data_IF_538470607620
#
_entry.id   IF_538470607620
#
_cell.length_a   1.000
_cell.length_b   1.000
_cell.length_c   1.000
_cell.angle_alpha   90.00
_cell.angle_beta   90.00
_cell.angle_gamma   90.00
#
_symmetry.space_group_name_H-M   'P 1'
#
loop_
_entity.id
_entity.type
_entity.pdbx_description
1 polymer ?
#
# COMPACT_ATOMS: atom_id res chain seq x y z
N UNK A 1 16.65 -8.18 -1.72
CA UNK A 1 15.85 -8.09 -3.28
C UNK A 1 14.37 -8.58 -2.33
N UNK A 2 14.36 -9.15 -1.63
CA UNK A 2 12.25 -10.12 -1.59
C UNK A 2 11.86 -9.25 -1.11
N UNK A 3 12.48 -7.83 -0.33
CA UNK A 3 11.41 -6.63 -0.22
C UNK A 3 11.20 -6.05 -0.48
N UNK A 4 11.88 -5.48 -1.28
CA UNK A 4 11.82 -4.58 -2.07
C UNK A 4 10.51 -4.94 -3.17
N UNK A 5 10.88 -6.48 -3.69
CA UNK A 5 9.70 -6.91 -4.63
C UNK A 5 8.42 -6.80 -4.18
N UNK A 6 8.24 -7.03 -2.60
CA UNK A 6 7.13 -6.68 -1.69
C UNK A 6 6.33 -5.50 -1.61
N UNK A 7 7.52 -4.75 -1.48
CA UNK A 7 6.98 -2.77 -1.47
C UNK A 7 6.44 -2.75 -3.16
N UNK A 8 7.13 -3.30 -3.52
CA UNK A 8 6.48 -2.66 -5.52
C UNK A 8 5.17 -3.23 -5.81
N UNK A 9 4.68 -4.37 -4.76
CA UNK A 9 2.83 -4.64 -5.32
C UNK A 9 1.79 -3.21 -4.78
N UNK A 10 1.94 -2.65 -3.66
CA UNK A 10 1.23 -1.37 -3.44
C UNK A 10 1.33 -0.71 -4.23
N UNK A 11 2.74 -0.05 -4.73
CA UNK A 11 2.94 1.00 -5.69
C UNK A 11 2.60 0.80 -7.44
N UNK A 12 2.64 -0.72 -7.37
CA UNK A 12 2.12 -0.56 -8.60
C UNK A 12 0.32 -0.85 -8.83
N UNK A 13 -0.55 -0.99 -7.54
CA UNK A 13 -1.43 -0.80 -7.54
C UNK A 13 -1.80 0.57 -7.87
N UNK A 14 -1.70 1.56 -6.89
CA UNK A 14 -1.68 3.16 -7.14
C UNK A 14 -1.26 3.14 -8.58
N UNK A 15 -0.16 2.67 -9.40
CA UNK A 15 0.29 3.52 -11.01
C UNK A 15 -1.25 2.80 -11.37
N UNK A 16 -1.53 1.61 -11.36
CA UNK A 16 -2.41 0.83 -11.66
C UNK A 16 -3.71 1.82 -12.11
N UNK A 17 -4.23 2.22 -10.92
CA UNK A 17 -5.48 3.06 -10.56
C UNK A 17 -5.51 4.60 -11.09
N UNK A 18 -4.02 5.36 -10.75
CA UNK A 18 -3.90 6.28 -11.82
C UNK A 18 -4.12 6.20 -13.44
N UNK A 19 -3.71 5.17 -13.59
CA UNK A 19 -3.74 5.14 -15.18
C UNK A 19 -4.96 4.81 -15.86
N UNK A 20 -5.91 4.10 -15.05
CA UNK A 20 -7.23 3.66 -15.23
C UNK A 20 -8.25 5.18 -14.90
N UNK A 21 -8.20 5.87 -14.23
CA UNK A 21 -8.53 7.17 -13.55
C UNK A 21 -8.40 7.88 -14.88
N UNK A 22 -7.14 8.10 -15.06
CA UNK A 22 -6.46 9.09 -16.75
C UNK A 22 -7.36 8.82 -17.88
N UNK A 23 -7.16 7.21 -17.96
CA UNK A 23 -7.81 6.96 -19.37
C UNK A 23 -9.46 7.08 -19.26
N UNK A 24 -10.33 7.43 -18.03
CA UNK A 24 -11.55 7.42 -17.78
C UNK A 24 -11.80 9.35 -17.89
N UNK A 25 -10.79 9.77 -17.41
CA UNK A 25 -10.67 11.22 -17.60
C UNK A 25 -11.03 11.35 -18.81
N UNK A 26 -10.18 10.72 -19.77
CA UNK A 26 -10.00 11.00 -21.11
C UNK A 26 -11.41 10.74 -21.97
N UNK A 27 -12.17 9.91 -21.35
CA UNK A 27 -13.85 9.77 -21.91
C UNK A 27 -13.67 7.96 -22.55
N UNK A 28 -12.73 7.35 -22.28
CA UNK A 28 -12.02 5.82 -22.35
C UNK A 28 -12.08 4.67 -21.57
N UNK A 29 -13.34 5.01 -20.55
CA UNK A 29 -13.58 4.54 -19.54
C UNK A 29 -13.29 2.73 -19.80
N UNK A 30 -12.49 1.66 -18.83
CA UNK A 30 -12.71 0.55 -19.03
C UNK A 30 -14.29 -0.28 -18.90
N UNK A 31 -14.24 -0.45 -20.46
CA UNK A 31 -15.55 -1.14 -20.65
C UNK A 31 -15.90 -2.61 -20.33
N UNK A 32 -14.22 -3.03 -20.13
CA UNK A 32 -14.30 -5.08 -20.57
C UNK A 32 -14.73 -5.26 -19.00
N UNK A 33 -15.78 -5.87 -18.46
CA UNK A 33 -16.64 -6.07 -17.34
C UNK A 33 -15.59 -6.63 -16.11
N UNK A 34 -14.86 -7.42 -16.58
CA UNK A 34 -13.64 -8.47 -15.67
C UNK A 34 -11.99 -6.97 -15.33
N UNK A 35 -11.70 -6.57 -15.93
CA UNK A 35 -10.86 -5.47 -16.06
C UNK A 35 -11.79 -4.01 -15.01
N UNK A 36 -13.10 -3.75 -14.98
CA UNK A 36 -13.38 -2.59 -15.06
C UNK A 36 -13.90 -3.55 -12.95
N UNK A 37 -13.87 -4.52 -12.65
CA UNK A 37 -14.00 -5.64 -11.36
C UNK A 37 -12.60 -5.25 -10.96
N UNK A 38 -11.42 -5.72 -11.22
CA UNK A 38 -10.45 -5.85 -10.97
C UNK A 38 -9.63 -4.38 -10.59
N UNK A 39 -10.00 -3.34 -11.17
CA UNK A 39 -9.54 -2.30 -11.12
C UNK A 39 -10.71 -1.22 -9.96
N UNK A 40 -11.62 -1.63 -9.81
CA UNK A 40 -12.69 -1.35 -8.95
C UNK A 40 -11.79 -2.10 -7.44
N UNK A 41 -11.88 -3.08 -7.29
CA UNK A 41 -11.14 -4.00 -6.49
C UNK A 41 -9.30 -3.90 -5.80
N UNK A 42 -8.77 -3.71 -6.59
CA UNK A 42 -7.59 -2.92 -6.13
C UNK A 42 -8.14 -1.54 -5.54
N UNK A 43 -8.96 -0.38 -6.57
CA UNK A 43 -8.91 0.46 -5.81
C UNK A 43 -10.15 0.92 -4.10
N UNK A 44 -10.41 -0.38 -3.86
CA UNK A 44 -10.29 -0.53 -2.53
C UNK A 44 -9.65 -1.32 -1.94
N UNK A 45 -8.81 -2.18 -2.14
CA UNK A 45 -7.87 -2.60 -1.36
C UNK A 45 -6.69 -1.51 -0.93
N UNK A 46 -5.91 -0.47 -2.12
CA UNK A 46 -5.36 0.37 -1.95
C UNK A 46 -5.56 1.73 -1.00
N UNK A 47 -7.29 1.97 -0.97
CA UNK A 47 -7.85 2.90 -0.42
C UNK A 47 -8.32 2.62 1.03
N UNK A 48 -9.44 1.55 0.89
CA UNK A 48 -10.19 1.14 1.82
C UNK A 48 -9.15 0.16 3.13
N UNK A 49 -8.75 -0.55 2.53
CA UNK A 49 -7.90 -1.60 3.26
C UNK A 49 -6.46 -0.84 3.66
N UNK A 50 -6.26 -0.40 3.26
CA UNK A 50 -4.78 0.73 3.34
C UNK A 50 -5.31 1.58 4.95
N UNK A 51 -6.84 2.37 4.35
CA UNK A 51 -6.81 3.19 5.65
C UNK A 51 -7.15 2.52 6.91
N UNK A 52 -7.75 1.12 6.75
CA UNK A 52 -8.43 0.51 7.96
C UNK A 52 -7.19 -0.33 8.68
N UNK A 53 -5.79 -0.68 7.93
CA UNK A 53 -4.31 -0.51 8.96
C UNK A 53 -3.90 0.39 9.37
N UNK A 54 -4.20 1.92 9.68
CA UNK A 54 -3.44 2.86 9.94
C UNK A 54 -3.76 2.81 11.83
N UNK A 55 -4.78 2.50 12.20
CA UNK A 55 -4.78 2.31 13.31
C UNK A 55 -3.83 1.10 14.03
N UNK A 56 -3.77 0.01 13.31
CA UNK A 56 -3.37 -1.06 14.00
C UNK A 56 -1.81 -0.37 13.89
N UNK A 57 -0.93 0.17 12.58
CA UNK A 57 0.17 0.50 12.00
C UNK A 57 0.63 1.94 13.60
N UNK A 58 0.02 2.68 14.01
CA UNK A 58 -0.40 3.64 15.16
C UNK A 58 0.16 2.75 15.96
N UNK A 59 -0.48 1.82 16.54
CA UNK A 59 -0.25 0.97 18.06
C UNK A 59 1.28 0.41 17.45
N UNK A 60 1.52 -0.42 16.50
CA UNK A 60 2.64 -0.96 16.56
C UNK A 60 4.04 -0.14 16.30
N UNK A 61 3.77 1.15 15.92
CA UNK A 61 4.69 2.72 15.96
C UNK A 61 5.13 2.90 17.57
N UNK A 62 4.06 2.73 18.41
CA UNK A 62 4.38 2.91 19.84
C UNK A 62 5.24 4.30 20.52
N UNK A 63 4.74 5.46 19.62
CA UNK A 63 4.89 6.83 19.75
C UNK A 63 6.60 6.56 18.97
N UNK A 64 7.08 6.15 18.88
CA UNK A 64 8.40 6.32 18.07
C UNK A 64 8.70 6.70 16.62
N UNK A 65 7.53 6.71 16.00
CA UNK A 65 7.75 7.29 14.57
C UNK A 65 6.19 8.43 14.90
N UNK A 66 6.52 9.73 13.68
CA UNK A 66 5.01 10.20 13.69
C UNK A 66 4.07 9.49 13.50
N UNK A 67 2.82 10.08 13.77
CA UNK A 67 1.61 9.51 13.55
C UNK A 67 1.38 9.80 12.09
N UNK A 68 1.51 10.56 11.74
CA UNK A 68 1.77 11.58 10.08
C UNK A 68 2.06 10.39 9.20
N UNK A 69 3.64 10.40 9.51
CA UNK A 69 4.47 9.63 8.75
C UNK A 69 3.89 7.81 8.84
N UNK A 70 3.65 7.48 9.52
CA UNK A 70 2.97 6.56 9.93
C UNK A 70 1.57 6.01 8.94
N UNK A 71 0.99 6.94 9.00
CA UNK A 71 -0.02 7.12 8.34
C UNK A 71 -0.09 6.78 7.16
N UNK A 72 0.94 7.85 6.40
CA UNK A 72 1.14 7.85 5.21
C UNK A 72 1.46 6.81 4.82
N UNK A 73 2.77 6.28 5.22
CA UNK A 73 3.36 5.27 5.44
C UNK A 73 2.59 3.75 4.92
N UNK A 74 1.54 3.89 5.58
CA UNK A 74 0.77 2.45 5.53
C UNK A 74 -0.41 3.13 4.44
N UNK A 75 -0.89 4.44 4.42
CA UNK A 75 -1.83 4.31 3.17
C UNK A 75 -0.86 4.13 1.83
N UNK A 76 0.67 4.37 1.57
CA UNK A 76 1.31 3.76 0.52
C UNK A 76 1.58 2.80 0.59
N UNK A 77 1.84 2.15 0.82
CA UNK A 77 2.23 0.64 1.27
C UNK A 77 1.44 -0.43 1.89
N UNK A 78 0.75 -0.50 2.49
CA UNK A 78 -0.35 -1.32 3.43
C UNK A 78 0.42 -1.96 4.58
N UNK A 79 0.14 -3.07 4.44
CA UNK A 79 0.96 -4.12 5.41
C UNK A 79 2.47 -3.93 5.20
N UNK A 80 2.94 -3.98 3.96
CA UNK A 80 4.27 -4.33 3.62
C UNK A 80 5.63 -3.51 3.93
N UNK A 81 4.68 -2.33 4.63
CA UNK A 81 5.62 -1.46 5.53
C UNK A 81 6.56 -2.22 6.54
N UNK A 82 5.98 -2.14 7.58
CA UNK A 82 5.68 -2.52 8.92
C UNK A 82 5.85 -3.74 9.11
N UNK A 83 5.61 -5.05 8.65
CA UNK A 83 5.92 -6.64 8.16
C UNK A 83 7.10 -6.83 7.66
N UNK A 84 8.29 -5.66 7.11
CA UNK A 84 9.24 -5.98 6.06
C UNK A 84 10.16 -4.83 6.75
N UNK A 85 9.94 -4.38 7.70
CA UNK A 85 11.02 -3.89 8.38
C UNK A 85 12.39 -4.94 9.42
N UNK A 86 13.73 -5.08 8.83
CA UNK A 86 14.34 -5.86 9.11
C UNK A 86 14.53 -5.62 10.76
N UNK A 87 14.41 -7.28 11.67
CA UNK A 87 14.30 -7.23 12.64
C UNK A 87 16.16 -7.16 12.65
N UNK A 88 15.74 -6.07 14.00
CA UNK A 88 17.49 -5.74 14.59
C UNK A 88 17.66 -7.30 15.20
N UNK A 89 17.43 -8.49 14.54
CA UNK A 89 18.27 -9.80 15.50
C UNK A 89 19.07 -10.33 14.49
N UNK A 90 20.42 -9.63 14.35
CA UNK A 90 21.55 -9.97 13.70
C UNK A 90 22.62 -9.35 13.77
N UNK A 91 23.11 -8.28 14.46
CA UNK A 91 24.24 -7.55 15.07
C UNK A 91 24.36 -6.82 16.09
N UNK A 92 24.27 -8.49 17.16
CA UNK A 92 24.76 -8.53 18.48
C UNK A 92 24.79 -9.89 18.52
N UNK A 93 25.56 -10.93 17.87
CA UNK A 93 25.98 -11.82 18.64
C UNK A 93 27.48 -12.08 19.11
N UNK A 94 27.43 -12.01 20.32
CA UNK A 94 28.96 -12.26 20.79
C UNK A 94 29.85 -13.33 20.38
#
# INVERSE_FOLDING_TARGET
MRTAALRAIPVLGWLYLAYGLMVAAKGRPIRHRVARGAWWLDAFLSVVVHAAQIPAALRAAGGTRSPLSTAALTMVFGMTWWKTQPTTEGEDAP
#
